data_IF_422575999568
#
_entry.id   IF_422575999568
#
_cell.length_a   1.000
_cell.length_b   1.000
_cell.length_c   1.000
_cell.angle_alpha   90.00
_cell.angle_beta   90.00
_cell.angle_gamma   90.00
#
_symmetry.space_group_name_H-M   'P 1'
#
loop_
_entity.id
_entity.type
_entity.pdbx_description
1 polymer ?
#
# COMPACT_ATOMS: atom_id res chain seq x y z
N UNK A 1 -3.95 -5.01 11.42
CA UNK A 1 -5.08 -4.92 10.57
C UNK A 1 -4.32 -5.43 9.46
N UNK A 2 -4.99 -5.81 8.41
CA UNK A 2 -4.43 -6.53 7.12
C UNK A 2 -4.19 -5.21 6.25
N UNK A 3 -3.13 -5.48 5.57
CA UNK A 3 -2.77 -4.92 4.72
C UNK A 3 -1.73 -5.55 3.29
N UNK A 4 -1.82 -5.14 1.70
CA UNK A 4 -0.73 -5.91 1.07
C UNK A 4 0.94 -4.74 0.79
N UNK A 5 0.97 -5.90 1.25
CA UNK A 5 2.72 -5.25 1.63
C UNK A 5 4.11 -5.47 -0.01
N UNK A 6 4.25 -5.05 -0.05
CA UNK A 6 5.45 -5.20 -1.06
C UNK A 6 7.02 -5.44 -0.27
N UNK A 7 6.95 -6.45 0.27
CA UNK A 7 8.31 -6.75 1.46
C UNK A 7 9.51 -6.67 0.94
N UNK A 8 9.54 -7.10 -0.24
CA UNK A 8 11.23 -6.95 -0.87
C UNK A 8 11.07 -6.60 -2.11
N UNK A 9 12.47 -6.65 -2.38
CA UNK A 9 12.58 -6.63 -4.03
C UNK A 9 12.28 -7.59 -4.57
N UNK A 10 10.58 -7.54 -5.71
CA UNK A 10 10.77 -8.50 -6.30
C UNK A 10 9.18 -9.31 -6.81
N UNK A 11 8.71 -9.73 -7.62
CA UNK A 11 7.32 -10.22 -8.07
C UNK A 11 6.31 -10.06 -6.65
N UNK A 12 5.00 -10.28 -6.61
CA UNK A 12 4.20 -10.32 -6.04
C UNK A 12 3.89 -9.22 -4.92
N UNK A 13 2.85 -9.31 -4.01
CA UNK A 13 2.83 -8.87 -2.85
C UNK A 13 2.43 -9.79 -1.48
N UNK A 14 2.54 -9.42 -0.19
CA UNK A 14 1.77 -10.39 0.98
C UNK A 14 0.87 -9.65 1.84
N UNK A 15 0.25 -10.50 1.61
CA UNK A 15 -0.98 -10.23 3.37
C UNK A 15 -0.39 -10.37 4.32
N UNK A 16 -0.17 -9.39 4.95
CA UNK A 16 0.37 -9.13 6.34
C UNK A 16 -0.95 -8.28 7.67
N UNK A 17 -0.51 -8.97 8.48
CA UNK A 17 -0.78 -7.96 9.90
C UNK A 17 0.18 -7.07 10.30
N UNK A 18 -0.42 -5.76 10.10
CA UNK A 18 0.93 -4.71 10.57
C UNK A 18 0.05 -3.92 11.63
N UNK A 19 0.28 -3.28 12.38
CA UNK A 19 -0.14 -2.06 13.51
C UNK A 19 -0.89 -0.82 12.49
N UNK A 20 -2.16 -0.54 13.64
CA UNK A 20 -2.97 0.46 12.79
C UNK A 20 -1.91 1.80 12.97
N UNK A 21 -1.79 2.67 12.44
CA UNK A 21 -0.98 3.78 12.16
C UNK A 21 -1.89 4.83 13.67
N UNK A 22 -1.01 5.76 14.21
CA UNK A 22 -1.50 6.42 14.97
C UNK A 22 -1.09 8.28 14.02
N UNK A 23 -2.34 8.90 14.09
CA UNK A 23 -1.62 10.20 13.44
C UNK A 23 -1.32 10.94 14.21
N UNK A 24 -0.23 11.85 13.81
CA UNK A 24 -0.07 13.05 14.44
C UNK A 24 -0.71 14.13 14.06
N UNK A 25 0.17 15.72 14.77
CA UNK A 25 -0.49 16.73 14.70
C UNK A 25 -0.14 17.05 13.05
N UNK A 26 -1.71 17.37 12.82
CA UNK A 26 -2.92 17.74 10.81
C UNK A 26 -2.96 16.41 10.05
N UNK A 27 -2.54 15.45 10.97
CA UNK A 27 -2.84 14.09 10.07
C UNK A 27 -4.26 13.64 10.64
N UNK A 28 -4.61 12.47 9.66
CA UNK A 28 -6.11 11.80 10.12
C UNK A 28 -5.75 10.81 10.37
N UNK A 29 -6.41 9.85 10.68
CA UNK A 29 -6.73 8.38 10.55
C UNK A 29 -7.67 7.76 9.96
N UNK A 30 -7.74 7.31 8.42
CA UNK A 30 -8.81 6.53 7.48
C UNK A 30 -9.07 5.47 8.17
N UNK A 31 -10.39 4.98 8.10
CA UNK A 31 -10.66 3.67 7.80
C UNK A 31 -11.04 3.33 6.79
N UNK A 32 -10.31 2.59 5.89
CA UNK A 32 -10.45 2.31 4.62
C UNK A 32 -11.87 1.38 4.27
N UNK A 33 -12.57 1.74 3.73
CA UNK A 33 -13.97 0.67 3.08
C UNK A 33 -13.59 0.17 1.92
N UNK A 34 -13.04 0.88 1.29
CA UNK A 34 -13.39 0.49 -0.52
C UNK A 34 -11.44 0.83 -0.95
N UNK A 35 -11.10 -0.08 -1.60
CA UNK A 35 -9.73 0.39 -2.64
C UNK A 35 -10.23 -0.53 -4.39
N UNK A 36 -9.21 0.62 -5.11
CA UNK A 36 -9.41 -0.10 -6.54
C UNK A 36 -7.76 -0.58 -6.90
N UNK A 37 -8.03 -1.04 -8.25
CA UNK A 37 -6.29 -1.27 -8.87
C UNK A 37 -6.77 -0.69 -10.04
N UNK A 38 -5.28 -0.05 -10.08
CA UNK A 38 -4.76 0.80 -11.03
C UNK A 38 -3.31 0.25 -11.87
N UNK A 39 -3.33 0.63 -13.34
CA UNK A 39 -1.96 0.00 -13.83
C UNK A 39 -0.48 0.17 -12.96
N UNK A 40 -0.32 1.26 -12.44
CA UNK A 40 0.46 1.35 -10.81
C UNK A 40 0.64 0.07 -10.72
N UNK A 41 -0.37 -0.59 -9.41
CA UNK A 41 -0.67 -1.64 -8.69
C UNK A 41 0.50 -2.53 -9.61
N UNK A 42 -0.46 -2.98 -10.60
CA UNK A 42 -0.05 -3.89 -11.84
C UNK A 42 1.25 -4.01 -11.88
N UNK A 43 2.02 -2.44 -11.89
CA UNK A 43 4.27 -2.61 -12.31
C UNK A 43 4.46 -3.02 -10.53
N UNK A 44 3.47 -2.43 -9.71
CA UNK A 44 4.18 -2.42 -8.59
C UNK A 44 4.30 -4.26 -8.23
N UNK A 45 3.02 -5.11 -8.24
CA UNK A 45 2.54 -6.31 -8.09
C UNK A 45 4.03 -6.91 -9.38
N UNK A 46 3.77 -6.73 -10.18
CA UNK A 46 4.99 -7.24 -11.30
C UNK A 46 6.39 -7.01 -11.54
N UNK A 47 6.84 -6.14 -10.75
CA UNK A 47 7.78 -5.67 -10.39
C UNK A 47 8.88 -5.43 -11.66
N UNK A 48 8.22 -5.01 -12.67
CA UNK A 48 8.93 -4.34 -13.65
C UNK A 48 9.55 -3.21 -13.63
N UNK A 49 10.69 -2.96 -15.08
CA UNK A 49 11.54 -1.78 -14.52
C UNK A 49 11.33 -0.67 -13.40
N UNK A 50 10.25 0.11 -14.04
CA UNK A 50 9.33 1.46 -13.16
C UNK A 50 9.31 0.84 -11.98
N UNK A 51 9.44 -0.07 -11.55
CA UNK A 51 8.71 -0.67 -10.06
C UNK A 51 10.15 -0.55 -9.36
N UNK A 52 11.06 -1.57 -10.26
CA UNK A 52 12.69 -1.62 -9.78
C UNK A 52 12.93 -0.08 -9.36
N UNK A 53 12.59 1.46 -10.53
CA UNK A 53 13.60 2.74 -10.07
C UNK A 53 12.54 3.29 -8.99
N UNK A 54 11.23 3.30 -8.78
CA UNK A 54 10.31 4.08 -8.62
C UNK A 54 9.93 2.93 -7.01
N UNK A 55 10.46 2.36 -6.68
CA UNK A 55 9.58 1.59 -5.17
C UNK A 55 10.99 0.98 -4.23
N UNK A 56 10.25 1.28 -3.01
CA UNK A 56 11.39 1.29 -2.24
C UNK A 56 10.58 0.12 -0.85
N UNK A 57 10.95 -1.08 -1.34
CA UNK A 57 10.68 -2.02 -0.03
C UNK A 57 11.02 -1.81 1.42
N UNK A 58 10.31 -1.88 2.45
CA UNK A 58 9.16 -2.37 2.27
C UNK A 58 8.11 -1.36 2.39
N UNK A 59 7.13 -1.61 1.72
CA UNK A 59 6.20 -0.86 1.30
C UNK A 59 4.37 -1.32 1.23
N UNK A 60 3.48 -0.51 1.91
CA UNK A 60 2.06 -0.97 2.18
C UNK A 60 1.41 -0.39 0.34
N UNK A 61 1.17 -0.98 -0.28
CA UNK A 61 0.19 -0.61 -2.00
C UNK A 61 -1.00 -0.27 -1.45
N UNK A 62 -1.25 0.70 -2.18
CA UNK A 62 -2.92 0.92 -2.73
C UNK A 62 -2.91 2.63 -2.83
N UNK A 63 -3.31 3.44 -3.48
CA UNK A 63 -3.33 4.59 -4.01
C UNK A 63 -4.74 4.91 -4.30
N UNK A 64 -5.59 4.36 -4.29
CA UNK A 64 -6.87 4.65 -5.00
C UNK A 64 -8.02 4.13 -3.89
N UNK A 65 -8.79 4.68 -3.48
CA UNK A 65 -9.13 4.21 -1.83
C UNK A 65 -10.34 5.30 -1.02
N UNK A 66 -11.70 4.46 -0.88
CA UNK A 66 -12.24 5.81 0.34
C UNK A 66 -12.65 4.75 1.41
N UNK A 67 -12.96 6.00 2.48
CA UNK A 67 -13.01 5.84 3.66
C UNK A 67 -13.57 6.30 4.28
N UNK A 68 -13.73 6.76 5.97
CA UNK A 68 -14.23 8.02 6.53
C UNK A 68 -12.98 8.06 8.02
N UNK A 69 -13.20 9.24 8.59
CA UNK A 69 -12.41 10.14 9.50
C UNK A 69 -12.60 8.80 10.53
N UNK A 70 -11.30 7.88 11.54
CA UNK A 70 -11.44 7.01 12.13
C UNK A 70 -11.59 8.00 13.41
#
# INVERSE_FOLDING_TARGET
MDALVKTEAGKGLVLKQVPVPTPGPGEVLIKIRKTAICGTDVHIYTWDPWSQKTIVPPMTAGHEYVGEIA
#
